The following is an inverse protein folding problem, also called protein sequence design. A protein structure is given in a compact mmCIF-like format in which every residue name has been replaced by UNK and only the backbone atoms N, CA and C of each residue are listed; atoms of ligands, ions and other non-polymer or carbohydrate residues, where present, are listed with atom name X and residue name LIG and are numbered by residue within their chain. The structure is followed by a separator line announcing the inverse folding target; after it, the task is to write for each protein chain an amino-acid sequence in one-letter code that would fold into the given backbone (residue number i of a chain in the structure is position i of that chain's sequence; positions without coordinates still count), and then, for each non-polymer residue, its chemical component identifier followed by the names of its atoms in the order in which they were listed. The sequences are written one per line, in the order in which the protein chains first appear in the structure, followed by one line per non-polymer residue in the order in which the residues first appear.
data_IF_467878819310
#
_entry.id   IF_467878819310
#
_cell.length_a   1.000
_cell.length_b   1.000
_cell.length_c   1.000
_cell.angle_alpha   90.00
_cell.angle_beta   90.00
_cell.angle_gamma   90.00
#
_symmetry.space_group_name_H-M   'P 1'
#
loop_
_entity.id
_entity.type
_entity.pdbx_description
1 polymer ?
#
# COMPACT_ATOMS: atom_id res chain seq x y z
N UNK A 1 7.73 6.38 15.21
CA UNK A 1 6.50 5.11 14.04
C UNK A 1 5.51 6.93 13.82
N UNK A 2 5.46 7.05 12.14
CA UNK A 2 4.37 8.02 11.87
C UNK A 2 3.42 7.60 11.22
N UNK A 3 2.19 7.49 10.54
CA UNK A 3 1.15 7.37 9.97
C UNK A 3 0.83 8.03 8.95
N UNK A 4 0.25 8.52 7.78
CA UNK A 4 -0.36 8.71 7.28
C UNK A 4 -2.00 8.87 7.77
N UNK A 5 -2.84 10.40 7.65
CA UNK A 5 -3.82 10.22 7.78
C UNK A 5 -5.12 8.78 7.67
N UNK A 6 -5.81 8.10 7.67
CA UNK A 6 -6.10 6.86 7.22
C UNK A 6 -7.33 7.51 5.72
N UNK A 7 -7.79 6.78 4.99
CA UNK A 7 -8.82 7.40 3.46
C UNK A 7 -9.69 5.76 4.05
N UNK A 8 -10.97 6.14 4.18
CA UNK A 8 -12.31 5.61 4.16
C UNK A 8 -12.13 4.74 2.62
N UNK A 9 -12.28 3.34 2.63
CA UNK A 9 -12.86 2.83 1.36
C UNK A 9 -14.51 3.06 1.30
N UNK A 10 -14.76 2.46 0.23
CA UNK A 10 -16.65 2.26 -0.72
C UNK A 10 -16.99 1.17 0.41
N UNK A 11 -16.96 0.72 1.33
CA UNK A 11 -17.07 -0.47 2.26
C UNK A 11 -16.87 -0.37 3.59
N UNK A 12 -16.82 0.88 4.08
CA UNK A 12 -15.98 1.51 5.00
C UNK A 12 -15.09 1.26 5.90
N UNK A 13 -14.56 0.07 5.50
CA UNK A 13 -12.37 -0.10 5.89
C UNK A 13 -11.77 1.00 5.46
N UNK A 14 -11.16 1.38 6.57
CA UNK A 14 -10.29 2.46 6.77
C UNK A 14 -8.34 1.65 6.20
N UNK A 15 -7.79 2.09 4.90
CA UNK A 15 -6.36 2.45 5.17
C UNK A 15 -5.61 3.30 5.56
N UNK A 16 -4.77 3.14 5.47
CA UNK A 16 -3.47 3.94 6.53
C UNK A 16 -2.42 3.49 6.05
N UNK A 17 -1.15 4.19 5.94
CA UNK A 17 0.26 3.82 5.82
C UNK A 17 0.82 3.97 7.05
N UNK A 18 1.41 2.72 7.65
CA UNK A 18 3.02 3.39 8.79
C UNK A 18 3.96 3.67 7.51
N UNK A 19 5.03 4.57 8.19
CA UNK A 19 6.03 4.76 7.58
C UNK A 19 7.01 4.29 8.57
N UNK A 20 7.91 3.68 7.87
CA UNK A 20 9.07 3.01 8.51
C UNK A 20 10.35 3.66 7.42
N UNK A 21 11.13 4.43 8.50
CA UNK A 21 12.30 5.25 7.74
C UNK A 21 13.80 4.44 8.26
N UNK A 22 13.95 4.35 7.11
CA UNK A 22 15.33 3.46 6.89
C UNK A 22 16.98 4.73 7.32
N UNK A 23 17.81 4.04 7.36
CA UNK A 23 19.03 4.56 8.05
C UNK A 23 19.49 5.50 7.09
N UNK A 24 19.65 5.27 5.57
CA UNK A 24 20.04 5.88 4.25
C UNK A 24 18.84 6.71 2.97
N UNK A 25 18.18 7.53 4.41
CA UNK A 25 16.63 8.13 4.36
C UNK A 25 16.02 7.01 3.14
N UNK A 26 16.63 5.93 2.91
CA UNK A 26 14.97 4.86 2.54
C UNK A 26 14.19 5.07 3.69
N UNK A 27 13.29 4.84 2.81
CA UNK A 27 11.59 4.41 3.83
C UNK A 27 11.12 2.98 3.13
N UNK A 28 10.48 2.16 4.20
CA UNK A 28 9.12 1.59 4.04
C UNK A 28 8.10 2.02 4.75
N UNK A 29 6.48 1.87 3.56
CA UNK A 29 5.60 2.00 3.53
C UNK A 29 4.58 0.72 3.91
N UNK A 30 4.34 0.76 4.87
CA UNK A 30 3.76 -0.60 5.40
C UNK A 30 1.85 -0.09 5.17
N UNK A 31 1.30 -0.84 4.30
CA UNK A 31 -0.14 -0.91 4.18
C UNK A 31 -0.93 -1.38 5.80
N UNK A 32 -1.89 -0.82 6.27
CA UNK A 32 -2.44 -0.69 7.39
C UNK A 32 -3.80 -0.56 7.43
N UNK A 33 -4.58 -1.75 6.65
CA UNK A 33 -5.77 -2.26 6.24
C UNK A 33 -6.95 -2.44 7.66
N UNK A 34 -7.95 -1.89 8.00
CA UNK A 34 -8.83 -2.37 9.27
C UNK A 34 -9.72 -3.43 9.07
N UNK A 35 -9.39 -3.81 8.06
CA UNK A 35 -10.16 -5.49 7.86
C UNK A 35 -9.38 -6.54 7.80
N UNK A 36 -7.93 -6.30 7.27
CA UNK A 36 -6.78 -7.10 7.40
C UNK A 36 -5.23 -6.37 8.24
N UNK A 37 -5.54 -5.84 9.54
CA UNK A 37 -3.90 -5.50 10.42
C UNK A 37 -2.79 -6.23 10.75
N UNK A 38 -3.10 -7.63 9.90
CA UNK A 38 -2.08 -8.16 10.24
C UNK A 38 -0.90 -8.13 8.92
N UNK A 39 -1.85 -8.36 7.64
CA UNK A 39 -1.46 -7.98 6.49
C UNK A 39 -1.69 -6.85 5.68
N UNK A 40 -1.40 -6.90 4.25
CA UNK A 40 -1.20 -5.70 3.23
C UNK A 40 0.57 -5.91 2.83
N UNK A 41 -0.16 -4.72 1.62
CA UNK A 41 1.60 -4.28 0.96
C UNK A 41 2.31 -3.42 1.35
N UNK A 42 3.65 -4.11 1.19
CA UNK A 42 4.59 -2.89 1.35
C UNK A 42 5.06 -2.10 -0.19
N UNK A 43 5.56 -1.22 0.28
CA UNK A 43 6.39 -0.23 -1.19
C UNK A 43 7.52 0.15 0.16
N UNK A 44 8.77 0.13 -0.69
CA UNK A 44 10.04 0.50 -0.53
C UNK A 44 10.11 1.91 -1.64
N UNK A 45 10.78 2.92 -0.78
CA UNK A 45 11.23 4.18 -1.13
C UNK A 45 12.87 4.34 -1.12
N UNK A 46 13.60 4.76 -2.43
CA UNK A 46 15.00 4.62 -2.49
C UNK A 46 15.02 5.45 -3.46
N UNK A 47 16.38 6.45 -3.76
CA UNK A 47 16.96 7.53 -4.77
C UNK A 47 15.61 8.06 -5.63
N UNK A 48 14.81 8.55 -4.57
CA UNK A 48 13.15 9.16 -5.69
C UNK A 48 12.07 7.78 -5.90
N UNK A 49 12.68 6.58 -6.30
CA UNK A 49 12.22 5.57 -6.53
C UNK A 49 11.38 4.67 -5.68
N UNK A 50 10.23 4.21 -6.01
CA UNK A 50 9.07 3.43 -5.51
C UNK A 50 8.68 1.85 -5.91
N UNK A 51 8.62 1.08 -5.26
CA UNK A 51 9.18 -0.31 -5.74
C UNK A 51 7.86 -0.95 -4.91
N UNK A 52 6.95 -1.87 -5.04
CA UNK A 52 6.17 -3.11 -4.87
C UNK A 52 7.05 -4.00 -4.31
N UNK A 53 6.93 -3.90 -2.48
CA UNK A 53 7.74 -5.53 -2.08
C UNK A 53 6.06 -6.65 -2.36
N UNK A 54 6.79 -7.75 -3.15
CA UNK A 54 6.07 -8.70 -2.52
C UNK A 54 6.95 -10.32 -2.44
N UNK A 55 5.76 -11.42 -2.25
CA UNK A 55 6.75 -12.55 -1.38
C UNK A 55 6.98 -12.05 0.05
N UNK A 56 7.70 -13.06 0.63
CA UNK A 56 7.59 -13.10 2.17
C UNK A 56 8.86 -13.91 2.78
N UNK A 57 9.81 -13.44 3.76
CA UNK A 57 10.93 -14.11 3.64
C UNK A 57 12.38 -14.32 2.53
N UNK A 58 13.06 -15.55 2.56
CA UNK A 58 13.88 -15.20 1.63
C UNK A 58 13.61 -15.12 -0.18
N UNK A 59 12.20 -14.81 -0.47
CA UNK A 59 11.90 -14.97 -1.77
C UNK A 59 11.11 -13.55 -1.84
N UNK A 60 11.34 -12.50 -0.89
CA UNK A 60 11.20 -11.11 -1.10
C UNK A 60 11.88 -10.14 -2.13
N UNK A 61 10.64 -9.87 -3.38
CA UNK A 61 11.02 -9.32 -4.54
C UNK A 61 11.05 -7.70 -4.46
N UNK A 62 11.66 -6.96 -5.39
CA UNK A 62 11.31 -5.79 -5.36
C UNK A 62 11.05 -5.33 -6.67
N UNK A 63 10.02 -4.81 -7.02
CA UNK A 63 9.18 -4.19 -8.64
C UNK A 63 8.99 -3.40 -8.09
N UNK A 64 9.86 -2.85 -9.51
CA UNK A 64 9.68 -1.11 -9.62
C UNK A 64 8.17 -1.22 -10.05
N UNK A 65 7.51 -0.09 -9.69
CA UNK A 65 5.94 0.50 -10.02
C UNK A 65 6.42 0.64 -11.42
N UNK A 66 5.43 0.65 -12.15
CA UNK A 66 5.31 1.12 -13.49
C UNK A 66 4.21 2.44 -13.58
N UNK A 67 3.34 2.54 -12.95
CA UNK A 67 2.18 3.49 -13.22
C UNK A 67 3.44 4.58 -13.08
N UNK A 68 3.09 5.66 -14.13
CA UNK A 68 4.11 6.88 -13.64
C UNK A 68 3.03 8.10 -12.82
N UNK A 69 2.07 7.77 -11.86
CA UNK A 69 1.74 8.29 -10.84
C UNK A 69 2.04 7.86 -9.89
N UNK A 70 2.62 6.79 -9.43
CA UNK A 70 3.07 5.98 -8.35
C UNK A 70 4.83 5.37 -8.46
N UNK A 71 5.38 5.88 -9.83
CA UNK A 71 6.76 5.30 -10.08
C UNK A 71 7.48 5.74 -9.43
N UNK A 72 7.61 7.65 -8.94
CA UNK A 72 8.50 8.49 -8.16
C UNK A 72 7.89 9.01 -6.98
N UNK A 73 8.91 9.13 -6.08
CA UNK A 73 8.25 10.50 -5.28
C UNK A 73 10.05 11.45 -4.87
N UNK A 74 9.58 12.86 -4.78
CA UNK A 74 10.63 13.85 -4.44
C UNK A 74 11.16 13.59 -2.36
N UNK A 75 10.04 13.36 -1.83
CA UNK A 75 10.23 13.16 -0.21
C UNK A 75 9.81 11.76 -0.13
N UNK A 76 9.93 11.39 1.28
CA UNK A 76 9.28 10.86 2.38
C UNK A 76 7.47 11.00 2.42
N UNK A 77 7.71 12.39 2.25
CA UNK A 77 5.95 12.58 2.82
C UNK A 77 5.32 12.44 1.37
N UNK A 78 5.89 12.46 0.04
CA UNK A 78 5.25 12.65 -1.29
C UNK A 78 5.13 10.67 -1.65
N UNK A 79 6.32 10.01 -1.43
CA UNK A 79 5.66 8.38 -1.24
C UNK A 79 4.78 8.16 -0.67
N UNK A 80 4.63 8.60 0.72
CA UNK A 80 3.76 7.96 1.57
C UNK A 80 2.36 8.80 1.15
N UNK A 81 2.24 9.46 0.67
CA UNK A 81 1.07 10.11 -0.03
C UNK A 81 0.37 9.58 -0.84
N UNK A 82 1.38 8.59 -1.64
CA UNK A 82 1.57 8.20 -3.21
C UNK A 82 1.05 6.41 -2.97
N UNK A 83 1.85 6.08 -2.06
CA UNK A 83 1.81 4.69 -1.13
C UNK A 83 0.13 4.80 -0.96
N UNK A 84 0.07 5.62 0.05
CA UNK A 84 -1.52 5.50 0.43
C UNK A 84 -2.62 5.58 -0.89
N UNK A 85 -2.15 6.68 -1.80
CA UNK A 85 -3.31 6.66 -3.29
C UNK A 85 -2.95 5.36 -3.81
N UNK A 86 -1.74 4.32 -4.07
CA UNK A 86 -1.92 3.21 -4.57
C UNK A 86 -2.39 2.28 -3.95
N UNK A 87 -2.35 2.01 -2.51
CA UNK A 87 -2.90 1.09 -1.38
C UNK A 87 -4.76 1.57 -1.89
N UNK A 88 -4.88 2.18 -1.51
CA UNK A 88 -6.56 2.72 -1.44
C UNK A 88 -6.78 2.21 -2.81
N UNK A 89 -6.41 2.56 -4.37
CA UNK A 89 -6.77 2.47 -5.51
C UNK A 89 -6.69 0.48 -6.00
N UNK A 90 -5.94 0.15 -4.99
CA UNK A 90 -6.28 -1.39 -5.27
C UNK A 90 -7.04 -1.92 -4.53
N UNK A 91 -7.37 -1.43 -3.05
CA UNK A 91 -8.59 -2.08 -2.25
C UNK A 91 -9.91 -1.63 -2.79
N UNK A 92 -9.73 -0.41 -3.03
CA UNK A 92 -10.91 -0.03 -3.77
C UNK A 92 -11.17 -0.98 -5.97
N UNK A 93 -10.26 -1.23 -6.24
CA UNK A 93 -10.41 -2.25 -7.40
C UNK A 93 -10.54 -3.74 -7.10
N UNK A 94 -10.50 -4.00 -6.26
CA UNK A 94 -11.19 -5.05 -5.31
C UNK A 94 -12.08 -5.33 -4.60
N UNK A 95 -12.31 -4.30 -4.05
CA UNK A 95 -13.78 -4.44 -3.61
C UNK A 95 -15.01 -4.03 -4.88
N UNK A 96 -14.50 -2.75 -5.93
CA UNK A 96 -15.30 -2.68 -7.02
C UNK A 96 -15.55 -4.53 -8.02
N UNK A 97 -14.65 -4.96 -7.86
CA UNK A 97 -14.51 -6.18 -8.52
C UNK A 97 -15.63 -7.49 -7.74
N UNK A 98 -15.49 -7.57 -6.45
CA UNK A 98 -16.31 -8.35 -5.78
C UNK A 98 -17.52 -7.39 -5.60
N UNK A 99 -18.04 -6.43 -5.31
CA UNK A 99 -19.69 -6.31 -5.81
C UNK A 99 -19.80 -6.59 -6.92
N UNK A 100 -18.99 -6.45 -8.33
CA UNK A 100 -19.57 -6.49 -9.73
C UNK A 100 -20.01 -8.15 -9.84
N UNK A 101 -19.24 -9.01 -8.96
CA UNK A 101 -18.87 -10.45 -9.54
C UNK A 101 -20.11 -11.13 -8.61
N UNK A 102 -20.67 -10.32 -7.19
CA UNK A 102 -21.64 -10.71 -6.16
C UNK A 102 -20.82 -11.86 -5.45
N UNK A 103 -19.14 -11.49 -5.21
CA UNK A 103 -18.11 -12.01 -4.33
C UNK A 103 -18.26 -11.28 -2.89
N UNK A 104 -18.71 -11.95 -1.80
CA UNK A 104 -18.55 -10.78 -0.65
C UNK A 104 -17.05 -10.17 -0.50
N UNK A 105 -17.08 -8.91 -0.19
CA UNK A 105 -16.30 -7.76 -0.19
C UNK A 105 -14.96 -8.30 0.67
N UNK A 106 -15.27 -9.23 1.74
CA UNK A 106 -14.90 -9.92 3.05
C UNK A 106 -13.05 -10.55 2.01
N UNK A 107 -13.64 -11.19 1.30
CA UNK A 107 -13.34 -11.91 1.00
C UNK A 107 -11.50 -11.35 -0.12
N UNK A 108 -11.72 -9.83 -0.23
CA UNK A 108 -11.15 -9.04 -0.40
C UNK A 108 -9.81 -8.81 0.42
N UNK A 109 -9.49 -9.09 1.86
CA UNK A 109 -9.06 -9.06 3.07
C UNK A 109 -8.36 -10.26 3.11
N UNK A 110 -9.14 -11.70 2.81
CA UNK A 110 -8.60 -12.64 2.86
C UNK A 110 -6.77 -12.67 2.70
N UNK A 111 -5.77 -12.58 3.66
CA UNK A 111 -4.35 -12.79 3.15
C UNK A 111 -3.94 -14.48 3.75
#
# INVERSE_FOLDING_TARGET
MSYTQPATLSDGATVRVRVERGLTDDAVFHEQNSNNPNGGGRIYWSGQGLYLMWGGGEREQMLRMQDPRFESADSIADAAAKALAFFTQCAEGCIRHAQAEGIPVRACYAA
#
